data_IF_912176183608
#
_entry.id   IF_912176183608
#
_cell.length_a   1.000
_cell.length_b   1.000
_cell.length_c   1.000
_cell.angle_alpha   90.00
_cell.angle_beta   90.00
_cell.angle_gamma   90.00
#
_symmetry.space_group_name_H-M   'P 1'
#
loop_
_entity.id
_entity.type
_entity.pdbx_description
1 polymer ?
#
# COMPACT_ATOMS: atom_id res chain seq x y z
N UNK A 1 -29.73 -26.01 2.87
CA UNK A 1 -28.97 -26.54 2.03
C UNK A 1 -28.39 -26.66 0.71
N UNK A 2 -26.93 -26.44 0.62
CA UNK A 2 -26.98 -25.45 -0.93
C UNK A 2 -26.80 -27.09 -2.17
N UNK A 3 -27.69 -26.86 -3.19
CA UNK A 3 -28.15 -27.29 -4.08
C UNK A 3 -26.84 -28.31 -4.41
N UNK A 4 -25.88 -27.60 -4.64
CA UNK A 4 -24.36 -28.12 -5.75
C UNK A 4 -23.50 -28.52 -4.64
N UNK A 5 -23.69 -28.90 -3.20
CA UNK A 5 -22.96 -28.58 -1.90
C UNK A 5 -21.75 -29.76 -2.06
N UNK A 6 -21.94 -30.99 -1.89
CA UNK A 6 -21.21 -31.66 -2.14
C UNK A 6 -20.48 -32.19 -3.64
N UNK A 7 -21.00 -32.04 -4.51
CA UNK A 7 -20.98 -31.71 -5.74
C UNK A 7 -19.10 -29.91 -5.76
N UNK A 8 -19.52 -29.55 -5.57
CA UNK A 8 -18.55 -28.35 -5.30
C UNK A 8 -17.43 -28.75 -4.22
N UNK A 9 -17.23 -29.60 -3.32
CA UNK A 9 -16.45 -30.14 -2.62
C UNK A 9 -15.71 -31.10 -2.82
N UNK A 10 -16.33 -32.05 -3.74
CA UNK A 10 -15.73 -32.91 -5.33
C UNK A 10 -14.74 -32.19 -5.62
N UNK A 11 -15.17 -31.15 -6.60
CA UNK A 11 -14.78 -30.64 -7.75
C UNK A 11 -13.38 -29.99 -7.09
N UNK A 12 -13.35 -29.36 -5.47
CA UNK A 12 -12.69 -28.31 -5.26
C UNK A 12 -11.69 -29.10 -4.61
N UNK A 13 -11.95 -30.33 -3.87
CA UNK A 13 -10.87 -31.36 -3.53
C UNK A 13 -9.91 -31.86 -4.52
N UNK A 14 -10.94 -32.16 -5.89
CA UNK A 14 -9.65 -33.25 -6.66
C UNK A 14 -9.03 -32.47 -7.37
N UNK A 15 -9.66 -31.18 -7.53
CA UNK A 15 -8.85 -29.80 -8.49
C UNK A 15 -7.61 -29.20 -7.34
N UNK A 16 -7.56 -29.43 -6.44
CA UNK A 16 -6.97 -28.64 -5.36
C UNK A 16 -7.40 -27.14 -5.58
N UNK A 17 -8.31 -26.57 -6.29
CA UNK A 17 -8.62 -25.12 -6.64
C UNK A 17 -9.60 -24.96 -5.63
N UNK A 18 -9.17 -24.28 -4.79
CA UNK A 18 -10.67 -23.70 -3.45
C UNK A 18 -11.86 -22.81 -4.56
N UNK A 19 -12.86 -23.25 -4.19
CA UNK A 19 -14.25 -22.60 -4.54
C UNK A 19 -14.68 -21.83 -3.47
N UNK A 20 -14.94 -20.64 -3.72
CA UNK A 20 -15.29 -19.70 -2.45
C UNK A 20 -17.09 -19.53 -2.84
N UNK A 21 -17.89 -19.55 -2.31
CA UNK A 21 -19.24 -18.94 -2.13
C UNK A 21 -19.86 -17.80 -1.68
N UNK A 22 -20.08 -16.55 -1.95
CA UNK A 22 -20.62 -15.61 -1.28
C UNK A 22 -21.94 -15.56 -1.11
N UNK A 23 -22.69 -16.37 -0.40
CA UNK A 23 -24.46 -15.92 -0.59
C UNK A 23 -24.39 -15.27 1.21
N UNK A 24 -25.62 -14.92 0.86
CA UNK A 24 -26.76 -14.30 2.02
C UNK A 24 -26.42 -15.08 3.53
N UNK A 25 -25.95 -15.78 3.75
CA UNK A 25 -25.46 -16.46 4.76
C UNK A 25 -23.59 -16.41 5.13
N UNK A 26 -23.12 -15.65 4.36
CA UNK A 26 -21.89 -15.83 4.43
C UNK A 26 -20.96 -16.39 3.90
N UNK A 27 -19.74 -16.30 4.18
CA UNK A 27 -18.29 -16.81 3.18
C UNK A 27 -18.19 -18.18 3.14
N UNK A 28 -18.98 -18.95 2.02
CA UNK A 28 -18.69 -20.70 1.86
C UNK A 28 -17.01 -21.04 1.30
N UNK A 29 -16.59 -21.78 2.21
CA UNK A 29 -15.37 -22.44 1.49
C UNK A 29 -15.12 -23.98 1.45
N UNK A 30 -14.44 -24.49 -0.43
CA UNK A 30 -14.13 -25.53 -0.45
C UNK A 30 -13.11 -25.35 -1.02
N UNK A 31 -12.81 -27.29 -0.85
CA UNK A 31 -11.46 -27.68 -0.80
C UNK A 31 -10.18 -27.12 -0.02
N UNK A 32 -10.48 -26.53 1.08
CA UNK A 32 -9.57 -25.94 1.78
C UNK A 32 -10.47 -26.14 3.17
N UNK A 33 -8.95 -26.98 4.25
CA UNK A 33 -9.67 -26.97 5.25
C UNK A 33 -10.14 -26.09 6.16
N UNK A 34 -11.69 -25.47 7.13
CA UNK A 34 -11.52 -24.51 8.33
C UNK A 34 -10.19 -23.92 8.32
N UNK A 35 -9.61 -24.63 9.28
CA UNK A 35 -8.66 -24.48 10.45
C UNK A 35 -7.59 -23.77 9.35
N UNK A 36 -7.61 -23.86 8.43
CA UNK A 36 -6.43 -23.14 7.12
C UNK A 36 -6.76 -21.17 7.10
N UNK A 37 -7.80 -20.86 6.99
CA UNK A 37 -8.41 -19.44 6.68
C UNK A 37 -8.06 -18.45 7.93
N UNK A 38 -7.91 -17.26 7.37
CA UNK A 38 -7.83 -15.92 7.93
C UNK A 38 -9.00 -15.59 8.38
N UNK A 39 -8.58 -14.52 8.76
CA UNK A 39 -10.30 -13.82 9.11
C UNK A 39 -11.48 -13.50 8.19
N UNK A 40 -12.46 -14.00 8.51
CA UNK A 40 -13.52 -13.94 7.55
C UNK A 40 -13.74 -12.36 6.46
N UNK A 41 -13.26 -11.01 7.42
CA UNK A 41 -13.89 -10.19 7.10
C UNK A 41 -12.81 -9.96 6.01
N UNK A 42 -11.56 -10.03 6.71
CA UNK A 42 -10.76 -9.79 5.68
C UNK A 42 -10.53 -10.66 4.28
N UNK A 43 -11.19 -11.89 4.14
CA UNK A 43 -11.35 -12.63 3.14
C UNK A 43 -12.73 -12.38 2.29
N UNK A 44 -13.39 -11.99 2.68
CA UNK A 44 -14.57 -11.65 2.07
C UNK A 44 -14.65 -10.17 1.40
N UNK A 45 -14.15 -9.37 2.37
CA UNK A 45 -13.67 -8.00 1.23
C UNK A 45 -12.49 -7.92 0.01
N UNK A 46 -11.47 -9.10 0.26
CA UNK A 46 -10.42 -9.29 -0.81
C UNK A 46 -11.51 -10.17 -2.23
N UNK A 47 -12.31 -10.95 -2.13
CA UNK A 47 -13.25 -11.72 -2.37
C UNK A 47 -14.00 -11.16 -3.39
N UNK A 48 -14.89 -10.62 -2.85
CA UNK A 48 -15.76 -9.09 -3.25
C UNK A 48 -15.33 -8.54 -4.02
N UNK A 49 -13.74 -7.76 -3.96
CA UNK A 49 -13.02 -7.24 -4.87
C UNK A 49 -13.01 -8.17 -5.95
N UNK A 50 -12.67 -9.52 -5.76
CA UNK A 50 -12.26 -10.59 -6.74
C UNK A 50 -13.51 -10.56 -7.87
N UNK A 51 -14.62 -10.51 -7.48
CA UNK A 51 -15.83 -10.57 -7.81
C UNK A 51 -16.84 -9.22 -8.72
N UNK A 52 -15.90 -7.56 -8.43
CA UNK A 52 -16.55 -6.58 -9.03
C UNK A 52 -16.68 -6.98 -9.75
N UNK A 53 -17.45 -6.69 -10.33
CA UNK A 53 -18.50 -6.21 -11.94
C UNK A 53 -18.56 -7.81 -12.49
N UNK A 54 -18.73 -8.92 -11.74
CA UNK A 54 -19.16 -10.46 -12.15
C UNK A 54 -20.74 -9.93 -12.65
N UNK A 55 -21.33 -9.28 -13.16
CA UNK A 55 -22.81 -9.01 -13.05
C UNK A 55 -23.44 -9.95 -13.96
N UNK A 56 -22.65 -10.30 -15.42
CA UNK A 56 -23.29 -11.21 -15.89
C UNK A 56 -21.88 -12.33 -16.58
N UNK A 57 -22.55 -13.36 -17.55
CA UNK A 57 -21.28 -14.43 -17.63
C UNK A 57 -19.95 -14.66 -16.39
N UNK A 58 -19.50 -15.61 -17.06
CA UNK A 58 -17.95 -16.08 -16.22
C UNK A 58 -16.59 -15.25 -16.74
N UNK A 59 -16.23 -14.80 -15.56
CA UNK A 59 -15.20 -13.96 -16.11
C UNK A 59 -13.90 -14.39 -15.11
N UNK A 60 -12.47 -14.89 -15.97
CA UNK A 60 -11.52 -15.17 -15.75
C UNK A 60 -10.06 -13.87 -15.43
N UNK A 61 -9.72 -13.84 -14.26
CA UNK A 61 -8.61 -13.06 -14.09
C UNK A 61 -7.49 -13.32 -13.57
N UNK A 62 -6.15 -12.80 -13.89
CA UNK A 62 -4.97 -13.13 -13.65
C UNK A 62 -4.53 -12.18 -12.83
N UNK A 63 -4.16 -11.85 -11.69
CA UNK A 63 -3.41 -10.87 -10.91
C UNK A 63 -2.02 -10.92 -11.24
N UNK A 64 -1.30 -9.61 -10.97
CA UNK A 64 -0.04 -9.18 -10.73
C UNK A 64 0.96 -10.36 -10.40
N UNK A 65 0.60 -10.98 -9.11
CA UNK A 65 1.24 -12.40 -8.63
C UNK A 65 1.15 -13.47 -9.46
N UNK A 66 0.46 -13.53 -10.46
CA UNK A 66 0.22 -14.79 -11.32
C UNK A 66 -0.73 -15.61 -10.91
N UNK A 67 -1.67 -15.89 -9.76
CA UNK A 67 -2.29 -16.36 -9.56
C UNK A 67 -3.77 -16.40 -10.53
N UNK A 68 -4.63 -16.87 -10.43
CA UNK A 68 -5.57 -17.09 -11.54
C UNK A 68 -6.73 -17.11 -10.88
N UNK A 69 -7.87 -16.29 -10.93
CA UNK A 69 -9.26 -16.69 -10.59
C UNK A 69 -10.34 -16.63 -11.43
N UNK A 70 -11.18 -17.02 -11.20
CA UNK A 70 -12.88 -16.96 -11.70
C UNK A 70 -13.68 -16.46 -10.95
N UNK A 71 -14.72 -15.83 -11.71
CA UNK A 71 -15.95 -15.78 -10.50
C UNK A 71 -17.09 -15.63 -11.75
N UNK A 72 -18.22 -15.97 -11.15
CA UNK A 72 -19.77 -16.02 -11.91
C UNK A 72 -20.94 -15.69 -10.85
N UNK A 73 -22.12 -15.27 -11.16
CA UNK A 73 -22.82 -14.87 -10.48
C UNK A 73 -24.17 -16.46 -10.80
N UNK A 74 -24.79 -16.50 -9.85
CA UNK A 74 -25.73 -18.06 -10.41
C UNK A 74 -27.09 -17.55 -8.76
N UNK A 75 -28.21 -18.48 -8.77
CA UNK A 75 -28.73 -18.19 -7.94
C UNK A 75 -28.67 -17.96 -6.08
N UNK A 76 -28.11 -19.00 -5.70
CA UNK A 76 -27.14 -19.08 -4.32
C UNK A 76 -26.27 -17.89 -4.28
N UNK A 77 -25.71 -17.09 -5.18
CA UNK A 77 -24.99 -16.51 -4.72
C UNK A 77 -23.77 -16.15 -6.02
N UNK A 78 -22.66 -15.30 -5.51
CA UNK A 78 -21.38 -15.66 -6.03
C UNK A 78 -20.38 -16.32 -5.59
N UNK A 79 -19.80 -16.82 -7.18
CA UNK A 79 -19.10 -18.50 -6.89
C UNK A 79 -17.54 -17.43 -7.26
N UNK A 80 -16.44 -17.65 -6.66
CA UNK A 80 -15.69 -17.74 -7.28
C UNK A 80 -14.48 -18.47 -6.67
N UNK A 81 -13.80 -18.98 -7.78
CA UNK A 81 -12.53 -20.29 -7.75
C UNK A 81 -10.94 -19.57 -7.85
N UNK A 82 -10.32 -20.56 -6.97
CA UNK A 82 -8.97 -19.64 -6.95
C UNK A 82 -8.27 -19.90 -5.61
N UNK A 83 -7.21 -19.19 -5.24
CA UNK A 83 -6.48 -18.91 -5.98
C UNK A 83 -5.73 -20.19 -6.93
N UNK A 84 -5.60 -20.36 -8.37
CA UNK A 84 -4.71 -21.23 -8.68
C UNK A 84 -3.28 -20.54 -9.41
N UNK A 85 -2.31 -21.52 -9.38
CA UNK A 85 -1.24 -20.54 -9.95
C UNK A 85 -0.55 -21.09 -11.22
N UNK A 86 0.19 -20.21 -12.10
CA UNK A 86 0.72 -21.32 -13.69
C UNK A 86 2.21 -21.62 -12.77
N UNK A 87 3.02 -20.49 -12.15
CA UNK A 87 3.77 -21.11 -11.42
C UNK A 87 3.81 -21.17 -9.45
N UNK A 88 4.20 -22.32 -9.50
CA UNK A 88 3.34 -22.75 -8.09
C UNK A 88 4.72 -21.49 -7.03
N UNK A 89 3.98 -21.08 -5.87
CA UNK A 89 4.96 -20.40 -4.74
C UNK A 89 6.04 -21.06 -4.18
N UNK A 90 5.97 -22.31 -3.93
CA UNK A 90 7.34 -23.17 -3.92
C UNK A 90 8.14 -23.33 -4.15
N UNK A 91 8.26 -23.29 -5.87
CA UNK A 91 9.05 -23.58 -6.59
C UNK A 91 9.56 -22.12 -7.41
N UNK A 92 9.58 -21.09 -6.91
CA UNK A 92 10.10 -19.79 -7.28
C UNK A 92 8.58 -18.88 -7.72
N UNK A 93 7.17 -19.65 -7.60
CA UNK A 93 6.30 -18.16 -8.02
C UNK A 93 6.02 -16.80 -6.91
N UNK A 94 5.43 -16.24 -6.98
CA UNK A 94 4.76 -15.38 -5.71
C UNK A 94 3.76 -15.66 -4.82
N UNK A 95 3.91 -15.70 -3.92
CA UNK A 95 2.52 -15.82 -3.29
C UNK A 95 0.93 -15.51 -3.17
N UNK A 96 1.36 -13.86 -4.02
CA UNK A 96 -0.06 -13.22 -3.72
C UNK A 96 -1.13 -13.32 -2.62
N UNK A 97 -2.29 -13.46 -2.95
CA UNK A 97 -3.40 -13.92 -1.99
C UNK A 97 -3.14 -14.52 -1.06
N UNK A 98 -2.29 -16.14 -1.38
CA UNK A 98 -2.75 -17.11 -0.33
C UNK A 98 -2.32 -16.01 1.24
N UNK A 99 -1.42 -14.97 1.79
CA UNK A 99 -1.44 -14.39 3.16
C UNK A 99 -2.82 -13.23 3.14
N UNK A 100 -3.59 -13.44 2.43
CA UNK A 100 -4.75 -12.84 2.56
C UNK A 100 -5.92 -13.48 2.94
N UNK A 101 -5.99 -14.68 2.66
CA UNK A 101 -6.67 -15.78 2.26
C UNK A 101 -6.61 -16.88 3.51
N UNK A 102 -5.25 -17.11 3.75
CA UNK A 102 -4.86 -18.37 5.05
C UNK A 102 -4.39 -17.28 6.16
N UNK A 103 -4.68 -17.75 7.31
CA UNK A 103 -3.87 -17.94 8.31
C UNK A 103 -2.00 -17.80 8.05
N UNK A 104 -1.89 -16.94 8.92
CA UNK A 104 0.29 -16.70 8.44
C UNK A 104 0.50 -18.48 8.67
N UNK A 105 0.22 -19.17 9.88
CA UNK A 105 1.34 -20.14 10.17
C UNK A 105 0.54 -21.24 9.46
N UNK A 106 -0.43 -20.98 8.37
CA UNK A 106 -0.93 -22.12 7.63
C UNK A 106 -0.85 -21.89 5.85
N UNK A 107 -0.74 -20.53 5.73
CA UNK A 107 0.14 -20.77 4.38
C UNK A 107 0.88 -21.87 3.62
N UNK A 108 2.06 -22.17 4.47
CA UNK A 108 2.90 -23.36 3.45
C UNK A 108 1.74 -24.51 3.67
N UNK A 109 0.64 -24.42 4.39
CA UNK A 109 0.29 -25.78 4.07
C UNK A 109 -0.89 -25.66 3.45
N UNK A 110 -1.68 -24.91 3.00
CA UNK A 110 -2.53 -24.48 2.62
C UNK A 110 -2.14 -24.53 1.02
N UNK A 111 -0.89 -24.06 0.47
CA UNK A 111 -0.27 -24.17 -0.98
C UNK A 111 0.42 -25.32 -1.52
N UNK A 112 0.58 -26.41 -0.29
CA UNK A 112 0.99 -27.54 -0.19
C UNK A 112 -0.19 -28.64 -0.96
N UNK A 113 -0.85 -28.08 -0.87
CA UNK A 113 -3.03 -28.41 -1.66
C UNK A 113 -3.42 -28.05 -2.26
N UNK A 114 -2.45 -27.57 -3.38
CA UNK A 114 -2.86 -26.37 -4.39
C UNK A 114 -2.00 -26.88 -5.48
N UNK A 115 -2.15 -27.39 -6.54
CA UNK A 115 -1.35 -27.63 -7.35
C UNK A 115 -0.87 -26.38 -8.83
N UNK A 116 0.32 -26.84 -8.88
CA UNK A 116 0.25 -25.58 -10.28
C UNK A 116 -0.44 -25.84 -11.29
N UNK A 117 -1.44 -24.92 -12.50
CA UNK A 117 -2.32 -25.22 -13.17
C UNK A 117 -2.27 -24.30 -14.29
N UNK A 118 -2.26 -24.57 -15.41
CA UNK A 118 -1.95 -23.74 -16.08
C UNK A 118 -2.94 -22.68 -17.11
N UNK A 119 -3.32 -21.74 -17.47
CA UNK A 119 -4.46 -21.00 -17.27
C UNK A 119 -5.48 -21.91 -18.62
N UNK A 120 -5.04 -22.72 -19.24
CA UNK A 120 -5.99 -23.53 -20.07
C UNK A 120 -6.44 -24.40 -19.17
N UNK A 121 -5.90 -25.01 -18.66
CA UNK A 121 -6.45 -25.92 -17.53
C UNK A 121 -7.39 -25.93 -16.67
N UNK A 122 -6.83 -24.15 -15.87
CA UNK A 122 -8.06 -23.39 -15.16
C UNK A 122 -9.41 -22.94 -15.90
N UNK A 123 -9.34 -22.47 -17.26
CA UNK A 123 -10.53 -22.33 -17.64
C UNK A 123 -11.74 -23.67 -17.87
N UNK A 124 -10.97 -24.47 -18.29
CA UNK A 124 -11.66 -26.01 -18.01
C UNK A 124 -12.10 -26.11 -17.29
N UNK A 125 -11.69 -25.44 -16.24
CA UNK A 125 -12.33 -26.14 -14.43
C UNK A 125 -13.49 -25.29 -13.98
N UNK A 126 -12.90 -24.44 -14.74
CA UNK A 126 -13.69 -23.22 -14.71
C UNK A 126 -15.60 -23.00 -15.43
N UNK A 127 -15.54 -23.80 -16.79
CA UNK A 127 -16.28 -23.90 -17.21
C UNK A 127 -16.99 -24.97 -16.97
N UNK A 128 -16.45 -26.31 -16.64
CA UNK A 128 -17.22 -27.60 -15.82
C UNK A 128 -18.03 -26.97 -14.63
N UNK A 129 -16.86 -26.15 -13.86
CA UNK A 129 -17.90 -25.14 -12.64
C UNK A 129 -18.98 -24.85 -13.27
N UNK A 130 -19.18 -23.79 -13.62
CA UNK A 130 -19.73 -22.75 -14.35
C UNK A 130 -21.70 -24.12 -14.67
N UNK A 131 -21.20 -25.24 -15.73
CA UNK A 131 -22.08 -25.62 -16.26
C UNK A 131 -22.62 -26.35 -14.81
N UNK A 132 -22.25 -26.77 -13.81
CA UNK A 132 -22.43 -27.33 -12.86
C UNK A 132 -23.74 -26.79 -12.53
N UNK A 133 -23.25 -25.38 -12.27
CA UNK A 133 -24.11 -24.63 -11.15
C UNK A 133 -24.88 -23.84 -11.65
N UNK A 134 -24.71 -23.56 -13.48
CA UNK A 134 -25.70 -22.52 -14.10
C UNK A 134 -26.36 -23.34 -15.23
N UNK A 135 -26.38 -24.46 -15.44
CA UNK A 135 -26.73 -25.31 -16.51
C UNK A 135 -25.79 -24.75 -17.78
N UNK A 136 -25.41 -23.79 -18.17
CA UNK A 136 -24.54 -23.20 -18.67
C UNK A 136 -22.88 -23.42 -19.52
N UNK A 137 -22.66 -24.53 -20.80
CA UNK A 137 -21.36 -24.43 -21.24
C UNK A 137 -20.78 -23.20 -21.80
N UNK A 138 -19.54 -23.06 -21.65
CA UNK A 138 -18.63 -22.08 -22.33
C UNK A 138 -17.74 -22.69 -23.28
N UNK A 139 -17.00 -21.96 -24.27
CA UNK A 139 -16.02 -22.59 -24.60
C UNK A 139 -14.99 -22.43 -23.48
N UNK A 140 -13.91 -23.32 -23.11
CA UNK A 140 -12.61 -22.53 -22.41
C UNK A 140 -11.39 -21.65 -23.03
N UNK A 141 -11.71 -22.05 -24.61
CA UNK A 141 -10.30 -21.51 -25.15
C UNK A 141 -10.68 -19.74 -25.27
N UNK A 142 -12.41 -19.40 -25.46
CA UNK A 142 -12.97 -18.56 -25.30
C UNK A 142 -12.16 -17.60 -23.97
N UNK A 143 -12.61 -18.36 -22.90
CA UNK A 143 -12.42 -17.23 -21.86
C UNK A 143 -10.57 -17.72 -21.43
N UNK A 144 -9.94 -18.49 -22.12
CA UNK A 144 -8.84 -17.99 -22.05
C UNK A 144 -8.04 -16.76 -22.54
N UNK A 145 -8.54 -16.62 -23.47
CA UNK A 145 -8.34 -15.30 -24.65
C UNK A 145 -9.18 -14.41 -24.09
N UNK A 146 -10.09 -13.92 -23.09
CA UNK A 146 -10.61 -13.26 -22.34
C UNK A 146 -9.46 -12.78 -20.93
N UNK A 147 -8.80 -13.81 -20.15
CA UNK A 147 -7.88 -13.43 -19.21
C UNK A 147 -7.81 -12.08 -18.95
N UNK A 148 -8.50 -11.05 -18.60
CA UNK A 148 -8.06 -9.49 -18.07
C UNK A 148 -7.38 -9.80 -17.01
N UNK A 149 -5.87 -9.23 -17.15
CA UNK A 149 -4.90 -9.44 -16.59
C UNK A 149 -5.07 -8.07 -15.65
N UNK A 150 -5.37 -7.92 -13.78
CA UNK A 150 -5.81 -7.23 -13.24
C UNK A 150 -4.20 -6.58 -12.25
N UNK A 151 -4.29 -5.47 -12.27
CA UNK A 151 -2.85 -4.84 -11.97
C UNK A 151 -3.43 -4.09 -10.65
N UNK A 152 -2.91 -3.86 -9.33
CA UNK A 152 -2.45 -3.17 -8.42
C UNK A 152 -3.13 -2.07 -8.90
N UNK A 153 -3.06 -1.15 -9.64
CA UNK A 153 -4.22 0.08 -9.75
C UNK A 153 -5.21 0.09 -9.72
N UNK A 154 -5.82 -1.26 -10.73
CA UNK A 154 -7.06 -0.99 -10.64
C UNK A 154 -7.93 -1.50 -9.09
N UNK A 155 -7.33 -2.17 -8.42
CA UNK A 155 -7.71 -2.85 -7.15
C UNK A 155 -7.56 -1.06 -6.18
N UNK A 156 -6.35 -0.36 -6.20
CA UNK A 156 -6.04 0.95 -5.53
C UNK A 156 -6.72 1.80 -5.74
N UNK A 157 -7.40 1.79 -7.22
CA UNK A 157 -8.55 3.03 -7.36
C UNK A 157 -9.99 2.51 -6.99
N UNK A 158 -10.14 1.47 -6.45
CA UNK A 158 -11.66 1.01 -5.94
C UNK A 158 -11.38 1.58 -4.37
N UNK A 159 -10.28 1.55 -3.69
CA UNK A 159 -10.28 1.59 -2.52
C UNK A 159 -9.74 2.89 -2.16
N UNK A 160 -9.19 3.65 -3.48
CA UNK A 160 -9.39 5.36 -3.22
C UNK A 160 -10.96 5.79 -3.15
N UNK A 161 -11.84 5.16 -4.06
CA UNK A 161 -12.73 5.82 -4.35
C UNK A 161 -13.66 5.75 -3.10
N UNK A 162 -13.41 4.07 -2.16
CA UNK A 162 -14.18 4.33 -0.62
C UNK A 162 -13.49 5.19 0.19
N UNK A 163 -12.45 5.20 0.75
CA UNK A 163 -11.42 6.03 1.41
C UNK A 163 -12.07 7.53 0.65
N UNK A 164 -12.08 8.18 0.05
CA UNK A 164 -12.66 9.32 -0.47
C UNK A 164 -14.17 9.53 0.50
N UNK A 165 -14.70 8.55 0.51
CA UNK A 165 -16.32 8.93 0.37
C UNK A 165 -15.97 9.30 2.26
N UNK A 166 -14.96 7.75 2.62
CA UNK A 166 -15.28 7.66 4.17
C UNK A 166 -14.49 9.27 5.08
N UNK A 167 -13.28 10.13 4.24
CA UNK A 167 -12.89 11.30 4.51
C UNK A 167 -13.94 12.84 4.95
N UNK A 168 -14.36 12.46 3.17
CA UNK A 168 -16.14 13.32 3.54
C UNK A 168 -16.72 13.43 4.50
N UNK A 169 -16.90 12.62 5.01
CA UNK A 169 -18.02 12.42 6.15
C UNK A 169 -16.88 12.77 7.61
N UNK A 170 -15.94 12.33 7.58
CA UNK A 170 -14.88 13.02 9.11
C UNK A 170 -14.26 13.93 8.43
N UNK A 171 -14.40 14.92 8.54
CA UNK A 171 -13.46 16.26 8.61
C UNK A 171 -12.11 15.93 9.62
N UNK A 172 -11.10 15.44 9.11
CA UNK A 172 -9.47 14.39 9.01
C UNK A 172 -8.95 16.33 9.46
N UNK A 173 -8.59 16.73 10.18
CA UNK A 173 -7.22 17.69 10.55
C UNK A 173 -5.96 17.05 10.61
N UNK A 174 -5.08 16.89 8.92
CA UNK A 174 -3.86 16.26 9.11
C UNK A 174 -2.20 16.90 8.59
N UNK A 175 -1.56 16.72 9.49
CA UNK A 175 -0.54 17.46 9.10
C UNK A 175 0.23 17.78 8.04
N UNK A 176 -0.81 16.53 6.81
CA UNK A 176 -0.35 16.53 5.19
C UNK A 176 -1.15 17.66 4.70
N UNK A 177 -2.20 18.57 5.34
CA UNK A 177 -2.90 19.87 4.37
C UNK A 177 -1.53 20.51 3.94
N UNK A 178 -2.08 20.68 2.94
CA UNK A 178 -0.87 21.62 2.34
C UNK A 178 -0.14 23.15 2.42
N UNK A 179 -1.09 23.46 3.33
CA UNK A 179 -0.90 24.81 4.04
C UNK A 179 0.06 24.16 5.43
N UNK A 180 -0.39 23.36 6.09
CA UNK A 180 0.59 23.18 6.87
C UNK A 180 2.26 22.50 6.70
N UNK A 181 1.52 21.48 5.85
CA UNK A 181 2.69 20.82 5.10
C UNK A 181 4.26 22.11 4.30
N UNK A 182 3.78 23.02 3.60
CA UNK A 182 4.26 24.48 3.40
C UNK A 182 4.86 25.44 4.21
N UNK A 183 4.41 25.24 5.73
CA UNK A 183 4.63 26.31 6.24
C UNK A 183 5.49 25.33 7.30
N UNK A 184 6.02 23.97 7.88
CA UNK A 184 6.99 22.98 8.29
C UNK A 184 7.93 23.54 7.65
N UNK A 185 7.79 23.38 6.29
CA UNK A 185 8.63 22.87 4.95
C UNK A 185 9.62 24.46 4.68
N UNK A 186 8.63 25.27 4.73
CA UNK A 186 9.45 26.55 4.53
C UNK A 186 10.43 27.20 5.69
N UNK A 187 10.18 26.90 7.51
CA UNK A 187 11.02 26.96 8.56
C UNK A 187 12.42 26.42 8.00
N UNK A 188 11.96 24.87 7.68
CA UNK A 188 13.59 23.69 6.98
C UNK A 188 14.32 24.76 6.31
N UNK A 189 13.83 25.26 4.76
CA UNK A 189 14.65 25.52 4.09
C UNK A 189 15.00 26.97 4.27
N UNK A 190 14.25 27.81 5.18
CA UNK A 190 14.70 29.36 5.60
C UNK A 190 16.31 29.17 6.70
N UNK A 191 15.84 27.48 7.47
CA UNK A 191 17.23 27.12 8.74
C UNK A 191 16.37 27.71 9.63
N UNK A 192 14.92 28.21 10.03
CA UNK A 192 14.56 28.77 11.37
C UNK A 192 14.60 27.82 12.92
N UNK A 193 15.79 27.25 12.64
CA UNK A 193 15.35 26.51 14.16
C UNK A 193 14.48 26.52 14.99
N UNK A 194 14.39 27.86 15.84
CA UNK A 194 13.56 28.87 16.49
C UNK A 194 12.05 28.53 16.29
N UNK A 195 11.47 28.60 15.20
CA UNK A 195 10.01 28.32 15.09
C UNK A 195 9.70 26.65 14.43
N UNK A 196 10.74 26.10 14.33
CA UNK A 196 10.70 24.28 14.35
C UNK A 196 10.26 23.85 15.69
N UNK A 197 11.00 24.54 16.94
CA UNK A 197 10.84 23.71 17.86
C UNK A 197 9.67 24.48 18.58
N UNK A 198 8.77 25.34 18.13
CA UNK A 198 7.92 26.07 18.60
C UNK A 198 6.79 25.62 18.02
N UNK A 199 6.60 25.08 16.52
CA UNK A 199 5.37 24.70 15.97
C UNK A 199 4.82 23.00 16.41
N UNK A 200 3.49 23.16 16.67
CA UNK A 200 2.76 22.04 16.82
C UNK A 200 2.42 21.53 15.61
N UNK A 201 2.91 20.20 15.54
CA UNK A 201 2.00 19.53 14.62
C UNK A 201 0.40 19.02 15.27
N UNK A 202 -0.15 19.35 13.79
CA UNK A 202 -1.86 18.84 14.13
C UNK A 202 -1.70 17.38 14.55
N UNK A 203 -2.80 17.29 15.84
CA UNK A 203 -2.85 15.42 15.78
C UNK A 203 -4.31 15.16 15.12
N UNK A 204 -3.94 14.29 13.97
CA UNK A 204 -5.29 13.27 13.94
C UNK A 204 -6.30 13.30 14.48
N UNK A 205 -7.32 13.74 14.73
CA UNK A 205 -8.49 13.18 16.00
C UNK A 205 -8.95 12.54 16.20
N UNK A 206 -8.34 11.02 15.65
CA UNK A 206 -9.03 9.98 15.19
C UNK A 206 -8.22 9.07 16.58
N UNK A 207 -9.00 9.08 18.05
CA UNK A 207 -8.70 8.55 19.15
C UNK A 207 -9.04 7.45 19.18
N UNK A 208 -9.81 6.76 18.10
CA UNK A 208 -10.57 5.32 18.20
C UNK A 208 -10.39 4.58 16.97
N UNK A 209 -9.71 4.65 15.86
CA UNK A 209 -8.81 4.47 15.25
C UNK A 209 -7.17 4.38 15.85
N UNK A 210 -7.08 2.44 16.24
CA UNK A 210 -6.34 2.27 16.05
C UNK A 210 -5.08 2.50 14.84
N UNK A 211 -4.52 3.99 14.85
CA UNK A 211 -3.48 3.67 13.75
C UNK A 211 -2.38 3.06 13.59
N UNK A 212 -2.29 2.19 12.58
CA UNK A 212 -1.57 1.07 12.32
C UNK A 212 -0.42 1.79 12.33
N UNK A 213 0.45 1.24 13.49
CA UNK A 213 1.80 1.96 13.30
C UNK A 213 2.63 1.69 12.04
N UNK A 214 2.49 0.88 11.26
CA UNK A 214 2.81 1.06 10.30
C UNK A 214 2.27 2.73 8.91
N UNK A 215 1.13 3.09 9.38
CA UNK A 215 0.97 4.21 8.84
C UNK A 215 2.10 5.07 9.16
N UNK A 216 1.34 5.28 10.94
CA UNK A 216 2.96 6.72 11.25
C UNK A 216 4.50 6.59 11.02
N UNK A 217 4.74 5.37 10.69
CA UNK A 217 6.32 4.82 10.31
C UNK A 217 6.22 5.88 8.98
N UNK A 218 4.98 5.33 7.71
CA UNK A 218 5.15 5.80 6.38
C UNK A 218 5.26 7.71 6.35
N UNK A 219 4.14 7.58 7.08
CA UNK A 219 4.19 8.99 7.69
C UNK A 219 5.14 10.00 8.09
N UNK A 220 6.23 8.99 9.06
CA UNK A 220 7.90 10.35 9.26
C UNK A 220 8.54 9.68 8.07
N UNK A 221 8.49 8.47 7.00
CA UNK A 221 9.73 8.91 6.08
C UNK A 221 9.15 9.85 5.00
N UNK A 222 7.51 9.96 4.70
CA UNK A 222 7.50 10.94 3.95
C UNK A 222 7.93 12.17 4.29
N UNK A 223 7.98 12.75 5.61
CA UNK A 223 8.25 13.93 6.09
C UNK A 223 9.51 14.24 6.13
N UNK A 224 10.44 12.87 6.08
CA UNK A 224 12.05 12.82 5.96
C UNK A 224 12.43 13.25 5.01
N UNK A 225 11.84 12.80 3.60
CA UNK A 225 12.11 12.73 2.36
C UNK A 225 11.80 13.71 1.81
N UNK A 226 10.23 14.69 2.48
CA UNK A 226 10.33 16.25 1.85
C UNK A 226 11.22 17.56 2.96
N UNK A 227 11.18 17.34 4.37
CA UNK A 227 12.40 17.24 4.74
C UNK A 227 13.87 18.04 3.90
N UNK A 228 14.41 16.85 3.76
CA UNK A 228 15.61 16.25 3.07
C UNK A 228 15.48 17.60 1.31
N UNK A 229 14.75 17.38 0.73
CA UNK A 229 14.00 18.76 -0.71
C UNK A 229 13.80 19.88 -0.01
N UNK A 230 13.44 20.13 1.25
CA UNK A 230 13.37 21.37 1.48
C UNK A 230 15.11 22.04 1.91
N UNK A 231 15.51 21.16 2.50
CA UNK A 231 17.06 21.18 3.00
C UNK A 231 17.67 21.97 1.89
N UNK A 232 17.76 20.67 0.75
CA UNK A 232 18.53 21.07 -0.57
C UNK A 232 18.13 22.21 -1.04
N UNK A 233 16.43 22.72 -0.92
CA UNK A 233 16.38 24.22 -1.51
C UNK A 233 16.73 25.32 -0.86
N UNK A 234 17.09 25.29 0.81
CA UNK A 234 17.60 25.99 1.81
C UNK A 234 19.10 26.23 0.91
N UNK A 235 19.70 25.49 0.39
CA UNK A 235 21.19 25.44 0.15
C UNK A 235 22.05 24.59 0.58
N UNK A 236 21.60 23.38 1.55
CA UNK A 236 22.19 22.48 1.96
C UNK A 236 22.83 21.39 0.47
N UNK A 237 24.01 20.84 0.66
CA UNK A 237 24.59 19.97 -0.36
C UNK A 237 24.02 19.17 -0.36
N UNK A 238 23.65 18.46 -1.66
CA UNK A 238 22.69 17.42 -1.98
C UNK A 238 22.79 16.17 -1.52
N UNK A 239 24.47 15.85 -1.59
CA UNK A 239 25.20 14.71 -0.77
C UNK A 239 24.85 14.41 0.94
N UNK A 240 24.84 15.83 1.32
CA UNK A 240 25.29 15.73 2.49
C UNK A 240 23.58 15.68 3.44
N UNK A 241 22.82 16.21 2.53
CA UNK A 241 21.18 16.34 2.67
C UNK A 241 20.65 14.79 2.29
N UNK A 242 21.37 13.99 1.47
CA UNK A 242 20.75 12.45 1.40
C UNK A 242 21.44 11.57 2.50
N UNK A 243 22.53 11.74 2.53
CA UNK A 243 23.38 10.84 3.54
C UNK A 243 22.42 10.71 4.81
N UNK A 244 22.33 12.43 4.79
CA UNK A 244 21.15 12.46 6.85
C UNK A 244 20.13 12.18 6.24
N UNK A 245 19.35 11.76 4.94
CA UNK A 245 17.96 11.35 4.81
C UNK A 245 18.46 9.53 5.54
N UNK A 246 19.10 8.79 4.80
CA UNK A 246 19.75 7.72 4.95
C UNK A 246 19.58 7.02 6.13
N UNK A 247 20.61 8.08 7.21
CA UNK A 247 20.75 8.03 8.66
C UNK A 247 19.41 8.08 9.39
N UNK A 248 18.38 9.11 8.96
CA UNK A 248 17.25 8.96 9.44
C UNK A 248 16.31 7.79 9.29
N UNK A 249 15.96 7.23 7.94
CA UNK A 249 15.30 6.37 7.43
C UNK A 249 16.07 4.61 8.47
N UNK A 250 17.26 4.53 8.26
CA UNK A 250 17.80 3.44 8.79
C UNK A 250 17.36 3.52 10.70
N UNK A 251 17.36 4.48 10.96
CA UNK A 251 16.69 5.22 12.46
C UNK A 251 15.27 4.83 13.19
N UNK A 252 14.34 5.56 11.92
CA UNK A 252 12.90 5.25 11.74
C UNK A 252 12.97 3.16 11.69
N UNK A 253 13.54 2.56 11.03
CA UNK A 253 13.48 1.53 10.52
C UNK A 253 13.50 0.75 11.52
N UNK A 254 14.35 1.19 13.03
CA UNK A 254 14.34 0.68 14.32
C UNK A 254 13.78 0.66 15.84
N UNK A 255 13.17 1.90 15.27
CA UNK A 255 11.54 2.03 16.10
C UNK A 255 10.44 1.22 16.66
N UNK A 256 10.26 0.89 17.36
CA UNK A 256 9.05 -0.06 18.27
C UNK A 256 8.11 0.74 18.63
N UNK A 257 7.76 1.93 19.02
CA UNK A 257 6.97 2.62 19.83
C UNK A 257 6.66 3.67 19.11
N UNK A 258 5.12 4.02 19.47
CA UNK A 258 4.47 5.18 19.28
C UNK A 258 5.20 6.24 19.25
N UNK A 259 5.67 6.48 20.60
CA UNK A 259 5.84 7.74 21.40
C UNK A 259 7.19 8.27 20.65
N UNK A 260 8.37 7.09 20.34
CA UNK A 260 9.24 7.44 20.07
C UNK A 260 9.17 8.06 18.37
N UNK A 261 8.61 7.35 17.42
CA UNK A 261 8.47 8.04 16.46
C UNK A 261 7.89 9.81 16.20
N UNK A 262 6.74 10.52 17.17
CA UNK A 262 6.76 11.44 17.26
C UNK A 262 7.76 12.41 17.68
N UNK A 263 8.58 11.76 18.33
CA UNK A 263 9.92 12.91 19.09
C UNK A 263 11.15 12.57 17.93
N UNK A 264 11.31 11.37 17.07
CA UNK A 264 12.37 11.89 16.24
C UNK A 264 11.35 12.56 15.37
N UNK A 265 10.26 12.96 14.67
CA UNK A 265 10.17 13.98 13.41
C UNK A 265 10.11 15.15 13.95
N UNK A 266 10.31 15.57 15.25
CA UNK A 266 10.33 16.65 15.62
C UNK A 266 12.19 16.97 15.58
N UNK A 267 13.06 16.36 15.69
CA UNK A 267 14.29 16.18 15.63
C UNK A 267 14.91 15.89 14.02
N UNK A 268 14.04 15.48 13.22
CA UNK A 268 14.23 15.45 12.10
C UNK A 268 14.70 16.84 11.49
N UNK A 269 13.21 17.43 11.60
CA UNK A 269 13.13 18.69 11.11
C UNK A 269 14.10 20.03 11.43
N UNK A 270 14.31 20.13 12.85
CA UNK A 270 15.19 20.72 13.29
C UNK A 270 16.56 20.40 13.09
N UNK A 271 16.84 19.17 12.96
CA UNK A 271 18.37 19.09 12.65
C UNK A 271 18.61 19.36 11.04
N UNK A 272 18.04 19.07 10.04
CA UNK A 272 17.75 19.58 8.77
C UNK A 272 17.65 21.08 8.72
N UNK A 273 16.77 21.78 9.52
CA UNK A 273 17.25 23.54 9.20
C UNK A 273 18.69 24.10 9.79
N UNK A 274 19.01 23.03 11.18
CA UNK A 274 20.25 23.86 11.42
C UNK A 274 21.16 23.14 10.84
N UNK A 275 21.62 22.58 10.30
CA UNK A 275 22.28 22.00 8.73
C UNK A 275 22.29 23.42 7.89
N UNK A 276 20.86 23.40 7.46
CA UNK A 276 20.38 24.95 6.58
C UNK A 276 21.29 26.00 7.29
N UNK A 277 21.07 26.15 8.19
CA UNK A 277 21.26 27.52 8.86
C UNK A 277 23.23 27.37 9.12
N UNK A 278 23.52 26.67 9.43
CA UNK A 278 25.15 26.53 9.35
C UNK A 278 25.84 26.50 8.14
N UNK A 279 25.22 26.11 6.91
CA UNK A 279 25.31 26.52 5.52
C UNK A 279 25.54 27.95 5.29
N UNK A 280 24.31 28.48 5.57
CA UNK A 280 24.23 29.65 4.72
C UNK A 280 25.65 30.82 6.27
N UNK A 281 25.59 30.37 7.47
CA UNK A 281 25.98 31.24 7.94
C UNK A 281 27.49 31.39 7.87
N UNK A 282 27.99 29.43 7.38
CA UNK A 282 29.17 29.38 6.50
C UNK A 282 30.14 30.14 5.58
N UNK A 283 29.00 30.14 4.60
CA UNK A 283 28.75 30.73 3.09
C UNK A 283 29.15 32.69 3.74
N UNK A 284 27.98 32.91 4.62
CA UNK A 284 28.14 34.34 5.11
C UNK A 284 30.06 34.66 5.33
N UNK A 285 30.40 33.81 6.62
CA UNK A 285 31.91 34.15 6.98
C UNK A 285 33.02 33.96 5.86
N UNK A 286 33.03 33.07 5.06
CA UNK A 286 33.56 33.06 3.57
C UNK A 286 33.76 34.21 2.82
N UNK A 287 32.57 34.70 2.13
CA UNK A 287 32.08 35.54 2.20
C UNK A 287 32.27 37.36 2.28
N UNK A 288 32.73 37.11 3.51
CA UNK A 288 33.08 38.31 4.41
C UNK A 288 34.65 38.02 5.06
N UNK A 289 35.30 37.59 4.84
CA UNK A 289 36.33 36.78 4.71
C UNK A 289 37.19 37.49 3.22
N UNK A 290 36.89 36.81 1.94
CA UNK A 290 36.96 37.11 0.79
C UNK A 290 37.08 38.93 0.28
N UNK A 291 35.86 39.59 0.74
CA UNK A 291 35.25 40.62 0.51
C UNK A 291 35.20 42.13 1.39
N UNK A 292 35.24 41.46 2.55
CA UNK A 292 35.21 42.15 3.76
C UNK A 292 36.36 42.99 4.15
N UNK A 293 37.40 43.15 4.09
CA UNK A 293 38.73 43.61 3.81
C UNK A 293 38.70 44.88 2.65
N UNK A 294 38.49 44.64 2.08
CA UNK A 294 38.48 45.69 1.14
C UNK A 294 37.83 46.99 1.73
N UNK A 295 38.12 47.17 3.27
CA UNK A 295 37.77 48.82 3.55
C UNK A 295 39.27 49.54 3.32
N UNK A 296 39.66 50.67 2.26
CA UNK A 296 40.55 51.30 2.40
C UNK A 296 40.38 52.26 1.25
N UNK A 297 39.51 53.55 1.66
CA UNK A 297 39.46 54.96 1.11
C UNK A 297 39.15 54.66 -0.20
N UNK A 298 37.79 55.77 -0.22
CA UNK A 298 37.35 56.42 -0.94
C UNK A 298 37.34 57.39 -0.38
N UNK A 299 37.96 58.79 -1.30
CA UNK A 299 38.10 60.12 -0.77
C UNK A 299 37.11 61.06 -0.81
N UNK A 300 36.34 61.53 -0.10
CA UNK A 300 35.34 62.48 -0.39
C UNK A 300 35.90 63.84 -1.27
N UNK A 301 35.03 63.68 -2.34
CA UNK A 301 35.03 64.83 -3.51
C UNK A 301 33.90 65.39 -3.21
N UNK A 302 33.17 66.17 -2.74
CA UNK A 302 31.97 67.28 -3.32
C UNK A 302 31.53 66.87 -4.77
N UNK A 303 29.78 66.93 -5.05
CA UNK A 303 29.65 67.47 -6.12
C UNK A 303 28.45 68.61 -5.36
N UNK A 304 28.46 69.65 -5.91
CA UNK A 304 27.63 70.49 -5.57
C UNK A 304 26.17 70.53 -5.92
#
# INVERSE_FOLDING_TARGET
MMKFELTLRYLAEKSGIPVWVMGEKGLLAYGVKEEYLADESVRARFLAEVASGCTEGVQVRKLSSGELYACFSAEEGVYIAGPSYELHPLIGGKRGSAGILFAPANVKAALLMMPAVSAAEFCRFVSVLSEVVRGESFDPAALEGEIRTWRLADSLDMQLTEALFDIREEERETAYAPEVERRVLAHVTNGDVDALKNFRMPRVKDLNAEGNRSQELFECVALVTLATRAAIAGGLDYVAAFSLSDLYLQRLGRVSSRAELSGILSEVLVHFARKVKDTGASRWKTWRRRWGSTRSTFPVSSFR
#
